data_IF_584673217713
#
_entry.id   IF_584673217713
#
_cell.length_a   1.000
_cell.length_b   1.000
_cell.length_c   1.000
_cell.angle_alpha   90.00
_cell.angle_beta   90.00
_cell.angle_gamma   90.00
#
_symmetry.space_group_name_H-M   'P 1'
#
loop_
_entity.id
_entity.type
_entity.pdbx_description
1 polymer ?
#
# COMPACT_ATOMS: atom_id res chain seq x y z
N UNK A 1 21.95 11.98 18.65
CA UNK A 1 22.18 11.01 17.33
C UNK A 1 23.99 11.03 17.23
N UNK A 2 24.18 9.83 17.53
CA UNK A 2 25.93 9.78 17.39
C UNK A 2 26.66 10.35 15.86
N UNK A 3 27.49 11.01 16.40
CA UNK A 3 28.17 11.53 15.30
C UNK A 3 29.21 10.57 14.37
N UNK A 4 29.25 10.19 13.06
CA UNK A 4 29.61 9.63 12.24
C UNK A 4 31.03 9.79 11.97
N UNK A 5 31.67 10.89 12.41
CA UNK A 5 32.97 10.99 12.46
C UNK A 5 33.86 11.34 13.68
N UNK A 6 33.43 11.17 15.08
CA UNK A 6 33.88 11.39 15.94
C UNK A 6 33.43 10.45 17.29
N UNK A 7 32.65 9.60 17.19
CA UNK A 7 31.70 9.21 17.99
C UNK A 7 30.75 9.70 18.95
N UNK A 8 31.01 11.33 19.35
CA UNK A 8 30.04 11.74 19.85
C UNK A 8 29.05 11.48 20.27
N UNK A 9 28.03 11.19 21.03
CA UNK A 9 26.86 11.18 21.37
C UNK A 9 25.77 12.11 20.94
N UNK A 10 26.68 13.32 21.20
CA UNK A 10 25.84 14.92 20.80
C UNK A 10 25.64 15.57 19.76
N UNK A 11 24.69 15.99 19.49
CA UNK A 11 24.61 16.64 18.03
C UNK A 11 23.49 17.38 17.74
N UNK A 12 23.37 19.07 17.57
CA UNK A 12 22.19 19.86 17.20
C UNK A 12 21.91 19.82 15.83
N UNK A 13 20.70 19.78 15.56
CA UNK A 13 20.21 20.22 14.18
C UNK A 13 20.43 21.81 14.20
N UNK A 14 20.45 21.79 12.98
CA UNK A 14 21.09 23.35 12.26
C UNK A 14 20.01 22.91 10.97
N UNK A 15 19.28 22.53 10.95
CA UNK A 15 18.44 22.52 9.55
C UNK A 15 17.36 21.35 9.40
N UNK A 16 16.09 21.02 8.69
CA UNK A 16 14.99 20.54 9.01
C UNK A 16 14.28 20.58 7.93
N UNK A 17 14.00 20.00 6.61
CA UNK A 17 13.28 20.12 5.79
C UNK A 17 12.07 19.00 5.27
N UNK A 18 10.84 19.00 5.66
CA UNK A 18 10.24 18.09 5.02
C UNK A 18 10.23 17.95 3.29
N UNK A 19 10.15 16.41 2.96
CA UNK A 19 10.13 15.69 2.00
C UNK A 19 8.78 15.27 1.27
N UNK A 20 9.02 15.00 0.19
CA UNK A 20 7.70 15.02 -0.51
C UNK A 20 7.04 13.22 -0.07
N UNK A 21 7.83 12.49 0.19
CA UNK A 21 7.80 11.03 0.41
C UNK A 21 7.55 10.86 1.92
N UNK A 22 7.08 11.94 2.80
CA UNK A 22 6.85 11.81 4.19
C UNK A 22 8.13 11.90 5.02
N UNK A 23 8.73 12.29 4.14
CA UNK A 23 10.03 11.78 5.19
C UNK A 23 10.95 12.87 5.95
N UNK A 24 11.79 13.45 6.88
CA UNK A 24 12.25 14.17 7.49
C UNK A 24 13.84 14.24 6.81
N UNK A 25 14.49 15.08 6.40
CA UNK A 25 15.96 15.49 5.89
C UNK A 25 16.36 16.30 6.84
N UNK A 26 17.13 16.57 8.26
CA UNK A 26 17.84 17.06 9.17
C UNK A 26 19.53 16.78 8.81
N UNK A 27 19.56 18.21 8.47
CA UNK A 27 21.27 18.52 9.08
C UNK A 27 21.37 18.59 9.89
N UNK A 28 22.64 18.14 10.41
CA UNK A 28 22.96 17.96 11.84
C UNK A 28 24.18 18.74 11.90
N UNK A 29 24.63 19.27 13.29
CA UNK A 29 26.48 19.72 13.46
C UNK A 29 26.46 18.73 14.95
N UNK A 30 27.90 18.34 15.09
CA UNK A 30 28.30 17.32 16.30
C UNK A 30 28.69 18.60 17.24
N UNK A 31 28.56 18.25 18.54
CA UNK A 31 29.03 19.85 19.33
C UNK A 31 30.59 19.63 19.60
N UNK A 32 31.24 18.21 19.63
CA UNK A 32 32.71 18.43 19.53
C UNK A 32 33.19 18.33 18.47
N UNK A 33 33.02 17.87 17.47
CA UNK A 33 34.21 17.66 16.26
C UNK A 33 33.47 18.86 15.29
N UNK A 34 32.16 20.13 15.26
CA UNK A 34 32.04 20.81 14.42
C UNK A 34 31.42 20.26 13.48
N UNK A 35 32.03 18.80 12.83
CA UNK A 35 31.55 18.71 11.66
C UNK A 35 29.84 18.18 11.40
N UNK A 36 29.54 18.83 10.46
CA UNK A 36 28.10 18.40 9.76
C UNK A 36 27.92 16.85 8.75
N UNK A 37 26.95 16.66 9.49
CA UNK A 37 26.25 15.22 8.18
C UNK A 37 24.83 15.84 8.42
N UNK A 38 24.10 14.78 7.55
CA UNK A 38 22.60 14.72 7.40
C UNK A 38 22.19 13.69 7.58
N UNK A 39 21.36 13.40 7.87
CA UNK A 39 20.22 12.16 8.72
C UNK A 39 18.74 12.38 8.18
N UNK A 40 17.98 11.65 7.72
CA UNK A 40 16.70 11.40 7.29
C UNK A 40 15.97 10.50 8.21
N UNK A 41 15.38 10.94 8.51
CA UNK A 41 13.77 10.02 9.37
C UNK A 41 12.74 9.96 8.31
N UNK A 42 12.64 8.76 8.12
CA UNK A 42 11.50 8.03 7.48
C UNK A 42 10.20 6.88 8.07
N UNK A 43 8.97 7.57 8.43
CA UNK A 43 8.02 6.34 9.30
C UNK A 43 8.43 4.68 8.66
N UNK A 44 8.98 4.11 9.72
CA UNK A 44 9.17 2.82 9.25
C UNK A 44 7.36 2.28 9.78
N UNK A 45 6.43 2.15 8.55
CA UNK A 45 5.36 1.19 8.46
C UNK A 45 6.00 -0.69 8.69
N UNK A 46 5.22 -1.03 9.88
CA UNK A 46 5.11 -2.51 9.66
C UNK A 46 4.31 -2.56 8.49
N UNK A 47 5.12 -3.71 7.37
CA UNK A 47 4.51 -4.64 6.44
C UNK A 47 2.87 -4.79 6.64
N UNK A 48 1.93 -4.58 6.02
CA UNK A 48 0.82 -5.18 6.14
C UNK A 48 0.27 -6.62 5.87
N UNK A 49 0.38 -7.73 6.89
CA UNK A 49 0.28 -9.22 6.86
C UNK A 49 -1.19 -9.49 6.00
N UNK A 50 -1.29 -10.07 4.88
CA UNK A 50 -2.09 -10.94 4.24
C UNK A 50 -2.30 -12.63 4.15
N UNK A 51 -3.38 -12.90 5.25
CA UNK A 51 -3.43 -14.22 5.35
C UNK A 51 -4.00 -14.85 3.74
N UNK A 52 -3.74 -16.14 3.04
CA UNK A 52 -4.40 -16.56 2.15
C UNK A 52 -6.10 -17.63 2.63
N UNK A 53 -6.39 -18.23 1.58
CA UNK A 53 -7.53 -18.94 1.75
C UNK A 53 -6.86 -20.17 2.31
N UNK A 54 -5.53 -20.51 2.62
CA UNK A 54 -4.40 -21.53 2.84
C UNK A 54 -4.37 -21.04 4.41
N UNK A 55 -4.60 -19.99 5.06
CA UNK A 55 -4.06 -19.60 6.19
C UNK A 55 -2.19 -19.74 6.59
N UNK A 56 -2.03 -19.28 5.05
CA UNK A 56 -0.32 -18.85 4.63
C UNK A 56 -0.40 -17.01 5.02
N UNK A 57 0.81 -16.81 5.73
CA UNK A 57 0.91 -15.52 5.80
C UNK A 57 2.19 -14.96 5.46
N UNK A 58 1.81 -13.86 4.42
CA UNK A 58 3.08 -12.83 3.03
C UNK A 58 2.40 -11.53 3.78
N UNK A 59 3.98 -10.55 3.51
CA UNK A 59 3.70 -9.37 3.36
C UNK A 59 2.98 -8.83 2.25
N UNK A 60 1.81 -8.14 2.19
CA UNK A 60 1.18 -7.45 1.02
C UNK A 60 2.49 -6.48 -0.02
N UNK A 61 1.70 -6.87 -0.78
CA UNK A 61 2.55 -6.55 -1.99
C UNK A 61 2.14 -5.70 -2.91
N UNK A 62 2.18 -4.70 -3.34
CA UNK A 62 1.52 -4.00 -4.33
C UNK A 62 1.30 -4.17 -5.67
N UNK A 63 2.41 -5.11 -6.12
CA UNK A 63 2.57 -5.37 -7.62
C UNK A 63 2.15 -6.53 -7.75
N UNK A 64 1.48 -7.68 -6.71
CA UNK A 64 0.27 -8.52 -7.03
C UNK A 64 -1.13 -8.45 -7.24
N UNK A 65 -1.41 -7.02 -6.61
CA UNK A 65 -2.78 -6.62 -6.74
C UNK A 65 -2.66 -5.91 -8.21
N UNK A 66 -1.48 -4.89 -8.95
CA UNK A 66 -1.69 -4.80 -9.79
C UNK A 66 -1.34 -5.38 -10.90
N UNK A 67 -0.66 -6.54 -10.76
CA UNK A 67 -0.61 -7.49 -11.64
C UNK A 67 -2.92 -8.34 -11.60
N UNK A 68 -3.06 -8.88 -10.64
CA UNK A 68 -4.65 -9.18 -10.43
C UNK A 68 -5.49 -8.25 -11.37
N UNK A 69 -5.43 -6.72 -11.08
CA UNK A 69 -6.45 -5.70 -11.94
C UNK A 69 -6.22 -5.54 -12.93
N UNK A 70 -4.35 -5.97 -13.69
CA UNK A 70 -4.65 -5.68 -14.83
C UNK A 70 -5.59 -6.92 -15.40
N UNK A 71 -5.69 -7.61 -15.25
CA UNK A 71 -6.67 -9.09 -16.17
C UNK A 71 -8.20 -8.71 -16.04
N UNK A 72 -8.77 -7.81 -14.92
CA UNK A 72 -9.95 -7.73 -14.85
C UNK A 72 -10.33 -6.36 -15.64
N UNK A 73 -9.23 -5.67 -15.46
CA UNK A 73 -9.61 -4.64 -16.48
C UNK A 73 -9.14 -3.91 -17.85
N UNK A 74 -8.16 -5.27 -18.48
CA UNK A 74 -7.42 -5.42 -19.86
C UNK A 74 -8.27 -5.22 -20.76
N UNK A 75 -9.46 -5.65 -20.94
CA UNK A 75 -10.78 -5.29 -22.24
C UNK A 75 -11.55 -4.17 -22.00
N UNK A 76 -11.83 -3.17 -20.77
CA UNK A 76 -12.08 -2.35 -20.35
C UNK A 76 -11.30 -0.92 -20.85
N UNK A 77 -9.91 -0.64 -21.29
CA UNK A 77 -9.24 -0.02 -21.28
C UNK A 77 -8.66 1.13 -20.02
N UNK A 78 -8.49 0.40 -18.95
CA UNK A 78 -8.36 1.34 -17.75
C UNK A 78 -6.65 1.64 -17.96
N UNK A 79 -6.71 2.96 -18.05
CA UNK A 79 -5.11 2.96 -18.39
C UNK A 79 -4.37 3.29 -17.02
N UNK A 80 -5.10 3.30 -15.91
CA UNK A 80 -4.38 3.87 -14.64
C UNK A 80 -4.91 3.07 -13.67
N UNK A 81 -3.84 1.50 -13.75
CA UNK A 81 -4.27 0.62 -13.13
C UNK A 81 -3.03 0.67 -12.21
N UNK A 82 -2.26 1.11 -12.03
CA UNK A 82 -1.20 1.50 -10.92
C UNK A 82 -1.82 2.83 -9.57
N UNK A 83 -2.35 3.47 -10.01
CA UNK A 83 -3.09 4.96 -9.47
C UNK A 83 -3.85 4.26 -8.85
N UNK A 84 -4.79 2.93 -9.40
CA UNK A 84 -5.81 2.42 -8.78
C UNK A 84 -5.92 1.24 -7.59
N UNK A 85 -4.39 1.01 -7.82
CA UNK A 85 -3.90 0.21 -6.85
C UNK A 85 -3.48 0.35 -5.74
N UNK A 86 -2.86 1.41 -5.51
CA UNK A 86 -2.69 2.75 -4.78
C UNK A 86 -3.72 3.01 -3.69
N UNK A 87 -4.81 3.42 -4.41
CA UNK A 87 -6.34 3.65 -4.08
C UNK A 87 -6.60 2.70 -3.06
N UNK A 88 -6.24 1.40 -3.41
CA UNK A 88 -6.80 0.46 -3.12
C UNK A 88 -6.08 0.09 -1.50
N UNK A 89 -4.42 -0.08 -1.46
CA UNK A 89 -3.71 -0.23 -0.82
C UNK A 89 -3.95 1.17 0.24
N UNK A 90 -3.83 1.94 -0.06
CA UNK A 90 -4.89 3.44 1.02
C UNK A 90 -5.63 3.00 1.84
N UNK A 91 -6.82 2.75 0.75
CA UNK A 91 -8.10 2.35 1.89
C UNK A 91 -8.09 0.87 2.69
N UNK A 92 -7.20 0.03 1.96
CA UNK A 92 -6.46 -1.27 3.02
C UNK A 92 -5.59 -0.37 4.68
N UNK A 93 -5.19 0.38 4.24
CA UNK A 93 -4.30 1.04 5.57
C UNK A 93 -5.17 1.76 6.11
N UNK A 94 -6.33 2.30 5.90
CA UNK A 94 -7.15 3.26 6.73
C UNK A 94 -7.99 2.68 7.52
N UNK A 95 -8.30 1.38 7.24
CA UNK A 95 -8.86 -0.03 8.05
C UNK A 95 -8.42 0.24 9.47
N UNK A 96 -6.69 0.43 9.44
CA UNK A 96 -6.00 0.40 10.68
C UNK A 96 -5.68 -1.24 11.12
N UNK A 97 -5.77 -2.15 10.09
CA UNK A 97 -5.48 -3.61 10.78
C UNK A 97 -4.49 -4.38 9.96
N UNK A 98 -3.24 -4.52 11.30
CA UNK A 98 -2.13 -4.96 9.88
C UNK A 98 -2.03 -6.22 10.00
N UNK A 99 -3.08 -7.04 9.91
CA UNK A 99 -3.59 -8.19 9.32
C UNK A 99 -4.52 -8.31 8.55
N UNK A 100 -4.56 -8.47 7.20
CA UNK A 100 -5.94 -8.87 6.26
C UNK A 100 -5.89 -10.14 5.96
N UNK A 101 -7.44 -10.23 5.43
CA UNK A 101 -7.42 -11.51 4.46
C UNK A 101 -7.15 -11.15 3.40
N UNK A 102 -7.02 -12.27 2.03
CA UNK A 102 -7.28 -12.09 0.44
C UNK A 102 -8.90 -11.95 0.74
N UNK A 103 -9.80 -12.53 1.48
CA UNK A 103 -11.31 -11.99 1.12
C UNK A 103 -11.39 -10.31 1.63
N UNK A 104 -10.63 -9.92 2.26
CA UNK A 104 -11.10 -8.32 2.67
C UNK A 104 -10.39 -7.51 1.37
N UNK A 105 -9.21 -8.15 1.04
CA UNK A 105 -8.56 -7.37 -0.30
C UNK A 105 -9.46 -7.49 -1.52
N UNK A 106 -10.58 -8.73 -1.38
CA UNK A 106 -11.23 -8.42 -3.19
C UNK A 106 -12.07 -8.13 -2.61
N UNK A 107 -12.64 -7.87 -1.55
CA UNK A 107 -13.89 -6.82 -1.01
C UNK A 107 -13.62 -5.20 -1.22
N UNK A 108 -12.94 -4.71 -1.02
CA UNK A 108 -12.10 -3.42 -0.98
C UNK A 108 -11.81 -3.34 -2.06
N UNK A 109 -11.59 -4.52 -3.01
CA UNK A 109 -11.01 -4.03 -4.71
C UNK A 109 -12.04 -3.95 -5.45
N UNK A 110 -13.11 -4.83 -5.12
CA UNK A 110 -14.48 -4.79 -5.77
C UNK A 110 -15.47 -3.65 -5.84
N UNK A 111 -14.98 -2.75 -4.51
CA UNK A 111 -15.66 -1.83 -4.06
C UNK A 111 -15.17 -0.40 -4.54
N UNK A 112 -14.07 -0.51 -4.91
CA UNK A 112 -12.97 0.54 -5.41
C UNK A 112 -13.27 -0.06 -7.23
N UNK A 113 -13.03 -0.56 -7.55
CA UNK A 113 -13.58 -1.01 -8.87
C UNK A 113 -14.71 -0.35 -9.66
N UNK A 114 -15.87 -0.82 -8.97
CA UNK A 114 -16.99 -0.47 -9.07
C UNK A 114 -17.65 1.03 -9.13
N UNK A 115 -16.45 2.04 -8.43
CA UNK A 115 -16.65 3.24 -8.67
C UNK A 115 -16.23 3.35 -10.10
N UNK A 116 -15.05 2.90 -10.56
CA UNK A 116 -14.23 3.19 -11.55
C UNK A 116 -15.18 2.70 -12.87
N UNK A 117 -15.57 1.47 -12.98
CA UNK A 117 -15.86 0.18 -13.86
C UNK A 117 -16.28 -0.71 -13.67
N UNK A 118 -17.80 -0.91 -13.33
CA UNK A 118 -18.50 -1.94 -13.09
C UNK A 118 -18.51 -3.11 -13.55
N UNK A 119 -18.00 -3.35 -15.32
CA UNK A 119 -17.52 -4.52 -15.63
C UNK A 119 -16.31 -5.00 -15.47
N UNK A 120 -15.47 -3.96 -15.06
CA UNK A 120 -14.37 -4.84 -14.56
C UNK A 120 -14.19 -5.01 -13.01
N UNK A 121 -15.09 -4.57 -12.24
CA UNK A 121 -15.41 -5.04 -11.01
C UNK A 121 -16.15 -6.44 -10.91
N UNK A 122 -16.98 -6.81 -11.72
CA UNK A 122 -17.80 -7.78 -12.41
C UNK A 122 -16.71 -8.79 -12.58
N UNK A 123 -16.09 -8.66 -13.89
CA UNK A 123 -15.24 -9.51 -13.94
C UNK A 123 -13.57 -10.08 -12.66
N UNK A 124 -14.15 -8.89 -12.35
CA UNK A 124 -12.53 -9.30 -10.79
C UNK A 124 -13.16 -10.32 -9.58
N UNK A 125 -14.68 -10.01 -9.49
CA UNK A 125 -15.30 -10.62 -8.44
C UNK A 125 -15.50 -12.36 -9.13
N UNK A 126 -15.91 -12.40 -10.63
CA UNK A 126 -16.18 -13.55 -10.93
C UNK A 126 -14.82 -14.47 -10.86
N UNK A 127 -13.75 -13.98 -10.94
CA UNK A 127 -12.17 -14.45 -10.22
C UNK A 127 -11.75 -14.47 -9.37
N UNK A 128 -12.16 -13.84 -8.30
CA UNK A 128 -11.65 -14.00 -7.05
C UNK A 128 -12.53 -14.55 -6.07
N UNK A 129 -14.08 -15.11 -6.31
CA UNK A 129 -14.84 -15.37 -5.58
C UNK A 129 -15.49 -16.71 -6.19
N UNK A 130 -15.76 -17.59 -5.13
CA UNK A 130 -16.43 -18.68 -5.70
C UNK A 130 -17.86 -18.92 -6.30
N UNK A 131 -18.03 -18.32 -7.54
CA UNK A 131 -18.65 -17.67 -8.18
C UNK A 131 -19.24 -18.82 -8.85
N UNK A 132 -19.62 -19.96 -8.43
CA UNK A 132 -20.41 -20.89 -9.17
C UNK A 132 -21.78 -21.07 -10.35
N UNK A 133 -22.74 -19.72 -10.59
CA UNK A 133 -23.54 -19.50 -10.87
C UNK A 133 -23.93 -18.57 -11.74
N UNK A 134 -25.00 -18.49 -12.44
CA UNK A 134 -25.80 -17.23 -12.79
C UNK A 134 -26.51 -16.50 -11.90
N UNK A 135 -26.96 -16.76 -10.96
CA UNK A 135 -27.69 -16.51 -9.58
C UNK A 135 -27.08 -15.62 -8.48
N UNK A 136 -25.47 -15.67 -8.30
CA UNK A 136 -24.09 -15.72 -7.54
C UNK A 136 -23.79 -13.81 -8.62
N UNK A 137 -23.89 -14.10 -10.09
CA UNK A 137 -23.57 -12.75 -10.56
C UNK A 137 -25.05 -11.73 -10.27
N UNK A 138 -25.76 -12.22 -10.93
CA UNK A 138 -27.31 -11.57 -10.46
C UNK A 138 -27.66 -10.70 -9.22
N UNK A 139 -27.10 -11.72 -7.95
CA UNK A 139 -26.83 -10.56 -6.50
C UNK A 139 -25.60 -9.89 -6.70
N UNK A 140 -24.76 -10.06 -7.65
CA UNK A 140 -23.72 -8.60 -6.88
C UNK A 140 -24.32 -7.44 -8.22
N UNK A 141 -24.83 -7.69 -9.37
CA UNK A 141 -25.58 -6.66 -10.06
C UNK A 141 -26.72 -6.17 -9.08
N UNK A 142 -27.93 -6.78 -8.38
CA UNK A 142 -28.54 -6.25 -7.92
C UNK A 142 -28.02 -5.48 -6.39
N UNK A 143 -27.07 -5.73 -5.52
CA UNK A 143 -26.73 -4.76 -4.53
C UNK A 143 -25.72 -3.23 -5.04
#
# INVERSE_FOLDING_TARGET
MRCVFCGCNDSKVVDSRYLKDTSIRRRRECIECGKRFTTYETVETNPMIVTNVFNEREPFKLEKLVESLKYATYCQGVDEVQALAENIESALLLEGNQEITTKDIVKVTIDKLSEVDNISALVYYTQHTDCSNFEDVRRFINN
#
